data_IF_856601179038
#
_entry.id   IF_856601179038
#
_cell.length_a   1.000
_cell.length_b   1.000
_cell.length_c   1.000
_cell.angle_alpha   90.00
_cell.angle_beta   90.00
_cell.angle_gamma   90.00
#
_symmetry.space_group_name_H-M   'P 1'
#
loop_
_entity.id
_entity.type
_entity.pdbx_description
1 polymer ?
#
# COMPACT_ATOMS: atom_id res chain seq x y z
N UNK A 1 -2.37 9.83 -5.96
CA UNK A 1 -2.43 8.60 -6.78
C UNK A 1 -1.08 8.84 -6.64
N UNK A 2 -0.39 8.94 -8.06
CA UNK A 2 0.60 9.55 -8.47
C UNK A 2 1.96 9.37 -7.71
N UNK A 3 2.36 9.73 -6.70
CA UNK A 3 3.18 9.66 -5.40
C UNK A 3 3.38 7.63 -5.19
N UNK A 4 1.99 6.99 -5.05
CA UNK A 4 2.15 5.72 -4.67
C UNK A 4 2.37 4.49 -5.73
N UNK A 5 1.64 5.42 -7.31
CA UNK A 5 2.14 4.51 -8.52
C UNK A 5 3.57 4.70 -8.97
N UNK A 6 4.21 5.79 -8.28
CA UNK A 6 5.75 6.15 -8.44
C UNK A 6 6.23 5.15 -7.34
N UNK A 7 6.07 5.06 -6.47
CA UNK A 7 6.60 4.04 -5.20
C UNK A 7 6.43 2.56 -5.45
N UNK A 8 5.56 2.51 -5.73
CA UNK A 8 4.58 0.89 -6.59
C UNK A 8 6.13 0.69 -7.65
N UNK A 9 5.93 1.61 -8.76
CA UNK A 9 6.64 1.54 -9.60
C UNK A 9 8.41 0.98 -9.35
N UNK A 10 8.55 1.75 -8.52
CA UNK A 10 10.26 1.96 -7.75
C UNK A 10 10.36 0.12 -6.90
N UNK A 11 9.43 -0.36 -6.01
CA UNK A 11 9.28 -1.59 -5.88
C UNK A 11 9.74 -2.95 -6.64
N UNK A 12 8.46 -2.75 -7.86
CA UNK A 12 8.69 -3.88 -8.80
C UNK A 12 10.08 -3.35 -10.10
N UNK A 13 10.65 -2.53 -9.59
CA UNK A 13 11.58 -2.30 -10.64
C UNK A 13 11.00 -1.62 -12.15
N UNK A 14 9.80 -1.10 -12.69
CA UNK A 14 9.95 -0.65 -13.49
C UNK A 14 9.82 0.64 -14.19
N UNK A 15 10.71 1.29 -13.50
CA UNK A 15 10.95 2.49 -13.60
C UNK A 15 11.95 2.82 -14.81
N UNK A 16 12.27 1.87 -15.86
CA UNK A 16 13.16 1.63 -16.74
C UNK A 16 12.90 2.62 -18.20
N UNK A 17 13.90 2.75 -19.13
CA UNK A 17 12.92 3.53 -20.79
C UNK A 17 11.39 2.88 -21.14
N UNK A 18 11.70 1.30 -20.99
CA UNK A 18 10.43 0.48 -21.54
C UNK A 18 9.52 0.01 -20.25
N UNK A 19 8.95 0.69 -19.56
CA UNK A 19 8.25 0.22 -18.53
C UNK A 19 7.03 -0.39 -19.07
N UNK A 20 7.05 -1.75 -18.25
CA UNK A 20 5.77 -3.12 -18.94
C UNK A 20 4.31 -2.95 -18.38
N UNK A 21 4.35 -1.88 -17.01
CA UNK A 21 2.99 -1.35 -16.88
C UNK A 21 2.78 -0.16 -16.96
N UNK A 22 1.74 0.67 -17.37
CA UNK A 22 1.54 2.01 -17.40
C UNK A 22 0.69 2.19 -16.09
N UNK A 23 0.87 4.06 -15.62
CA UNK A 23 0.41 4.68 -14.51
C UNK A 23 -1.14 3.70 -13.94
N UNK A 24 -1.85 3.83 -15.20
CA UNK A 24 -3.27 3.41 -14.80
C UNK A 24 -3.66 2.20 -14.49
N UNK A 25 -2.69 1.05 -14.74
CA UNK A 25 -2.57 0.06 -14.52
C UNK A 25 -2.01 -0.30 -13.26
N UNK A 26 -0.87 0.30 -12.68
CA UNK A 26 -0.50 0.10 -11.50
C UNK A 26 -1.19 0.70 -10.32
N UNK A 27 -2.34 2.30 -10.82
CA UNK A 27 -3.04 2.83 -10.25
C UNK A 27 -4.03 1.66 -9.79
N UNK A 28 -4.94 0.78 -11.01
CA UNK A 28 -5.60 -0.25 -10.54
C UNK A 28 -5.26 -1.34 -9.35
N UNK A 29 -4.23 -1.53 -9.79
CA UNK A 29 -3.54 -2.41 -8.52
C UNK A 29 -3.69 -1.85 -7.03
N UNK A 30 -3.07 -0.50 -6.81
CA UNK A 30 -3.10 -0.04 -5.83
C UNK A 30 -4.88 0.39 -5.06
N UNK A 31 -5.56 0.81 -5.97
CA UNK A 31 -7.32 0.55 -5.47
C UNK A 31 -7.78 -0.67 -5.19
N UNK A 32 -7.32 -1.67 -5.54
CA UNK A 32 -7.81 -3.00 -5.30
C UNK A 32 -7.29 -3.28 -4.16
N UNK A 33 -6.46 -2.50 -3.22
CA UNK A 33 -5.84 -2.83 -1.91
C UNK A 33 -6.10 -1.76 -1.01
N UNK A 34 -6.82 -0.65 -1.34
CA UNK A 34 -6.79 0.51 -0.79
C UNK A 34 -7.96 0.45 0.27
N UNK A 35 -7.31 1.37 1.73
CA UNK A 35 -8.92 1.08 2.53
C UNK A 35 -9.20 2.51 3.04
N UNK A 36 -10.15 2.83 3.35
CA UNK A 36 -10.42 3.91 3.66
C UNK A 36 -10.61 3.74 4.95
N UNK A 37 -9.30 5.00 5.27
CA UNK A 37 -8.89 5.35 6.91
C UNK A 37 -10.47 6.10 7.02
N UNK A 38 -10.88 5.62 7.93
CA UNK A 38 -12.15 6.78 8.37
C UNK A 38 -11.88 7.56 9.68
N UNK A 39 -11.58 8.56 10.69
CA UNK A 39 -11.69 9.41 11.73
C UNK A 39 -10.27 8.34 12.11
N UNK A 40 -9.20 8.10 11.23
CA UNK A 40 -7.98 7.74 11.94
C UNK A 40 -7.47 8.93 13.06
N UNK A 41 -7.56 8.85 13.73
CA UNK A 41 -6.96 10.47 15.11
C UNK A 41 -5.06 10.56 14.95
N UNK A 42 -5.23 11.20 15.04
CA UNK A 42 -3.49 11.94 14.72
C UNK A 42 -2.69 12.03 16.04
N UNK A 43 -1.61 11.88 16.08
CA UNK A 43 -0.71 12.87 16.76
C UNK A 43 0.13 14.15 17.01
N UNK A 44 -0.34 15.15 18.00
CA UNK A 44 0.77 16.51 17.51
C UNK A 44 2.05 16.30 17.58
N UNK A 45 2.39 16.80 16.66
CA UNK A 45 4.05 17.01 16.39
C UNK A 45 4.22 18.23 17.29
N UNK A 46 4.86 18.29 18.63
CA UNK A 46 5.26 19.15 19.77
C UNK A 46 3.90 19.03 20.39
N UNK A 47 3.93 20.58 21.45
CA UNK A 47 3.01 20.87 22.16
C UNK A 47 2.16 21.63 21.84
N UNK A 48 1.08 21.31 22.26
CA UNK A 48 -0.41 22.35 21.71
C UNK A 48 -0.61 23.24 22.23
N UNK A 49 -0.85 24.46 21.29
CA UNK A 49 -1.76 23.84 20.05
C UNK A 49 -0.64 24.24 19.09
N UNK A 50 -0.50 23.21 18.29
CA UNK A 50 0.20 22.40 16.89
C UNK A 50 -0.32 22.49 15.66
N UNK A 51 0.74 23.08 14.74
CA UNK A 51 0.06 23.02 13.41
C UNK A 51 0.42 21.67 12.43
N UNK A 52 1.38 20.56 13.37
CA UNK A 52 1.89 19.62 12.76
C UNK A 52 1.01 18.54 13.20
N UNK A 53 0.56 17.34 12.54
CA UNK A 53 0.13 16.43 13.17
C UNK A 53 0.25 15.16 12.43
N UNK A 54 0.48 14.07 12.58
CA UNK A 54 0.99 12.58 12.37
C UNK A 54 0.09 11.69 12.29
N UNK A 55 0.44 10.10 11.62
CA UNK A 55 0.20 9.19 12.39
C UNK A 55 1.37 8.04 11.98
N UNK A 56 1.17 6.96 12.06
CA UNK A 56 2.56 5.82 12.45
C UNK A 56 1.53 4.90 11.04
N UNK A 57 0.44 5.31 10.61
CA UNK A 57 -0.04 4.21 9.71
C UNK A 57 -0.11 5.28 8.41
N UNK A 58 0.93 4.58 7.23
CA UNK A 58 1.22 5.48 6.29
C UNK A 58 1.88 4.34 5.14
N UNK A 59 1.61 4.71 3.80
CA UNK A 59 1.37 5.53 3.28
C UNK A 59 -0.43 6.37 2.96
N UNK A 60 -0.71 7.26 3.17
CA UNK A 60 -1.70 7.87 2.80
C UNK A 60 -1.83 8.56 1.16
N UNK A 61 -3.20 8.19 0.75
CA UNK A 61 -3.25 9.20 -0.67
C UNK A 61 -3.22 10.59 -0.34
N UNK A 62 -2.94 11.38 -1.12
CA UNK A 62 -2.73 12.61 -0.92
C UNK A 62 -4.17 13.17 -0.98
N UNK A 63 -4.60 14.48 -0.63
CA UNK A 63 -5.52 14.77 -0.68
C UNK A 63 -6.79 14.66 0.58
N UNK A 64 -6.07 13.72 1.64
CA UNK A 64 -6.71 13.20 3.05
C UNK A 64 -7.39 14.74 3.64
N UNK A 65 -8.64 14.62 4.02
CA UNK A 65 -9.38 15.46 4.96
C UNK A 65 -8.76 15.28 6.27
N UNK A 66 -8.44 16.55 6.89
CA UNK A 66 -8.24 16.55 8.37
C UNK A 66 -9.82 17.57 8.90
N UNK A 67 -10.18 17.03 10.25
CA UNK A 67 -11.31 17.20 11.12
C UNK A 67 -10.63 17.57 12.51
N UNK A 68 -11.83 18.43 13.37
CA UNK A 68 -11.35 18.87 14.23
C UNK A 68 -12.64 18.05 15.09
N UNK A 69 -12.27 18.66 16.63
CA UNK A 69 -13.52 17.60 17.55
C UNK A 69 -15.10 17.62 17.58
N UNK A 70 -15.15 19.14 16.72
CA UNK A 70 -16.48 19.21 16.53
C UNK A 70 -16.84 18.91 15.10
N UNK A 71 -16.21 18.21 14.26
CA UNK A 71 -16.56 17.65 12.71
C UNK A 71 -16.57 18.85 11.93
N UNK A 72 -15.57 19.52 12.65
CA UNK A 72 -15.35 20.52 11.12
C UNK A 72 -14.12 20.01 9.93
N UNK A 73 -14.39 20.71 8.62
CA UNK A 73 -12.96 20.14 7.89
C UNK A 73 -12.19 21.33 8.51
N UNK A 74 -10.66 21.00 8.67
CA UNK A 74 -9.47 21.86 8.82
C UNK A 74 -8.88 22.56 7.66
N UNK A 75 -8.39 23.34 7.57
CA UNK A 75 -7.85 23.84 6.29
C UNK A 75 -5.91 23.20 6.42
N UNK A 76 -6.18 22.39 5.43
CA UNK A 76 -4.60 21.84 5.22
C UNK A 76 -3.46 22.51 4.57
N UNK A 77 -2.76 23.31 5.08
CA UNK A 77 -1.38 24.03 4.63
C UNK A 77 -0.47 23.35 3.96
N UNK A 78 0.15 22.30 4.41
CA UNK A 78 0.80 21.31 3.66
C UNK A 78 0.32 19.91 4.11
N UNK A 79 0.11 18.78 3.11
CA UNK A 79 -0.56 18.07 3.16
C UNK A 79 1.14 16.62 2.78
N UNK A 80 1.19 15.97 3.49
CA UNK A 80 2.62 15.05 3.40
C UNK A 80 2.09 13.94 3.65
N UNK A 81 0.95 13.14 3.50
CA UNK A 81 -0.24 12.06 3.81
C UNK A 81 0.74 10.67 3.27
N UNK A 82 1.62 10.50 2.00
CA UNK A 82 2.36 10.00 2.01
C UNK A 82 3.68 9.25 3.04
N UNK A 83 3.75 10.04 3.33
CA UNK A 83 4.59 10.02 4.68
C UNK A 83 3.83 10.25 6.53
N UNK A 84 2.47 9.99 6.06
CA UNK A 84 2.00 10.08 7.34
C UNK A 84 1.82 11.43 8.35
N UNK A 85 2.05 12.55 7.48
CA UNK A 85 2.27 13.93 8.36
C UNK A 85 1.42 14.94 7.73
N UNK A 86 0.83 15.66 8.01
CA UNK A 86 -0.06 17.12 7.43
C UNK A 86 0.32 18.19 8.65
N UNK A 87 0.09 19.53 7.69
CA UNK A 87 0.24 20.90 8.36
C UNK A 87 -1.25 21.50 8.40
N UNK A 88 -1.93 21.63 9.49
CA UNK A 88 -2.80 22.59 9.61
C UNK A 88 -3.06 24.03 9.21
N UNK A 89 -3.54 25.03 8.55
CA UNK A 89 -3.35 26.30 8.30
C UNK A 89 -3.15 27.04 9.65
N UNK A 90 -4.18 26.70 10.86
CA UNK A 90 -3.88 27.20 12.04
C UNK A 90 -3.65 26.25 13.70
N UNK A 91 -2.63 26.37 14.10
CA UNK A 91 -2.28 26.05 15.15
C UNK A 91 -3.78 25.40 15.84
N UNK A 92 -3.76 23.80 16.48
CA UNK A 92 -5.25 23.27 17.20
C UNK A 92 -4.79 22.55 18.23
N UNK A 93 -5.57 23.05 19.02
CA UNK A 93 -5.06 22.43 20.81
C UNK A 93 -6.25 21.30 20.74
N UNK A 94 -7.04 21.14 20.31
CA UNK A 94 -7.79 19.55 20.76
C UNK A 94 -7.34 18.20 19.41
N UNK A 95 -7.82 17.17 19.67
CA UNK A 95 -7.80 15.85 18.81
C UNK A 95 -7.89 16.29 17.22
N UNK A 96 -7.54 15.94 16.84
CA UNK A 96 -7.38 16.14 14.76
C UNK A 96 -7.85 14.87 14.38
N UNK A 97 -8.51 14.15 13.24
CA UNK A 97 -8.66 13.40 13.27
C UNK A 97 -8.51 13.29 11.27
N UNK A 98 -7.98 12.42 10.22
CA UNK A 98 -7.91 11.92 8.79
C UNK A 98 -9.17 11.25 8.85
N UNK A 99 -9.28 11.34 7.40
CA UNK A 99 -10.03 10.93 6.56
C UNK A 99 -9.94 10.93 5.13
N UNK A 100 -9.34 9.92 4.58
CA UNK A 100 -8.85 9.61 3.47
C UNK A 100 -8.21 7.87 2.50
N UNK A 101 -7.93 8.00 1.79
CA UNK A 101 -7.60 6.26 1.34
C UNK A 101 -6.22 6.42 1.82
N UNK A 102 -6.15 4.91 2.66
CA UNK A 102 -4.71 4.38 2.75
C UNK A 102 -4.43 3.13 2.09
N UNK A 103 -3.14 3.26 1.79
CA UNK A 103 -2.88 2.03 0.23
C UNK A 103 -1.50 1.21 0.84
N UNK A 104 -1.77 0.35 1.04
CA UNK A 104 -0.84 -1.01 1.21
C UNK A 104 0.03 -1.17 0.07
N UNK A 105 1.20 -0.36 0.23
CA UNK A 105 2.24 -0.57 -1.46
C UNK A 105 2.44 -1.63 -1.40
N UNK A 106 3.05 -2.74 -0.52
CA UNK A 106 3.76 -3.73 -0.37
C UNK A 106 2.65 -4.70 -1.03
N UNK A 107 1.37 -5.05 -0.92
CA UNK A 107 0.43 -5.71 -1.33
C UNK A 107 0.07 -5.58 -2.60
N UNK A 108 -0.08 -3.88 -2.88
CA UNK A 108 -0.31 -3.88 -4.47
C UNK A 108 0.93 -3.93 -4.97
N UNK A 109 2.30 -4.28 -4.92
CA UNK A 109 3.33 -4.17 -5.33
C UNK A 109 3.46 -5.68 -5.97
N UNK A 110 3.02 -6.70 -4.81
CA UNK A 110 3.07 -7.71 -4.68
C UNK A 110 2.09 -8.71 -5.33
N UNK A 111 1.21 -7.81 -5.68
CA UNK A 111 0.03 -8.61 -6.88
C UNK A 111 0.27 -7.71 -8.31
N UNK A 112 0.98 -7.44 -8.88
CA UNK A 112 1.61 -6.47 -9.68
C UNK A 112 2.71 -7.53 -9.60
N UNK A 113 3.36 -8.05 -9.29
CA UNK A 113 4.48 -8.93 -9.37
C UNK A 113 4.10 -10.65 -9.59
N UNK A 114 2.79 -10.86 -9.44
CA UNK A 114 2.27 -11.97 -10.00
C UNK A 114 1.47 -11.68 -10.94
N UNK A 115 1.32 -10.69 -11.50
CA UNK A 115 0.31 -10.57 -12.81
C UNK A 115 1.88 -10.73 -13.79
N UNK A 116 2.71 -9.61 -13.44
CA UNK A 116 3.72 -9.99 -14.29
C UNK A 116 4.26 -11.07 -14.76
N UNK A 117 3.87 -12.03 -13.68
CA UNK A 117 4.81 -13.77 -13.63
C UNK A 117 3.82 -14.69 -14.50
N UNK A 118 2.70 -13.79 -14.14
CA UNK A 118 1.75 -14.72 -15.41
C UNK A 118 1.71 -14.06 -16.61
N UNK A 119 1.80 -13.06 -16.76
CA UNK A 119 1.96 -12.37 -18.55
C UNK A 119 3.21 -12.58 -19.07
N UNK A 120 4.54 -13.29 -17.94
CA UNK A 120 5.70 -13.99 -18.64
C UNK A 120 5.31 -15.14 -18.88
N UNK A 121 4.55 -16.22 -18.00
CA UNK A 121 3.92 -17.46 -18.16
C UNK A 121 3.18 -17.72 -19.53
N UNK A 122 2.37 -16.41 -19.11
CA UNK A 122 1.50 -17.04 -20.50
C UNK A 122 2.28 -16.68 -22.16
N UNK A 123 3.39 -16.04 -22.00
CA UNK A 123 3.99 -15.55 -22.99
C UNK A 123 4.47 -16.87 -24.22
N UNK A 124 3.83 -17.96 -24.00
CA UNK A 124 4.35 -19.10 -24.31
C UNK A 124 3.34 -19.83 -25.14
N UNK A 125 3.60 -19.90 -26.35
CA UNK A 125 3.56 -21.29 -26.94
C UNK A 125 4.15 -21.09 -28.66
N UNK A 126 5.34 -21.19 -28.22
CA UNK A 126 6.41 -21.12 -29.89
C UNK A 126 7.61 -21.26 -29.66
N UNK A 127 8.18 -22.28 -29.64
CA UNK A 127 9.29 -23.14 -29.55
C UNK A 127 10.28 -22.90 -30.46
N UNK A 128 11.91 -21.85 -30.28
CA UNK A 128 12.62 -21.44 -30.57
C UNK A 128 14.13 -22.09 -30.30
N UNK A 129 15.13 -22.57 -30.74
CA UNK A 129 16.10 -23.73 -30.05
C UNK A 129 17.27 -22.85 -29.04
N UNK A 130 17.10 -23.55 -27.86
CA UNK A 130 18.30 -23.51 -27.13
C UNK A 130 18.33 -22.90 -25.42
N UNK A 131 18.56 -21.28 -26.07
CA UNK A 131 19.26 -20.84 -24.90
C UNK A 131 18.28 -19.63 -24.04
N UNK A 132 17.54 -19.47 -24.75
CA UNK A 132 16.94 -17.76 -24.10
C UNK A 132 15.29 -19.09 -23.29
N UNK A 133 15.45 -19.92 -23.06
CA UNK A 133 14.07 -21.10 -22.15
C UNK A 133 14.65 -20.54 -20.71
N UNK A 134 15.77 -20.82 -20.51
CA UNK A 134 16.07 -20.95 -18.93
C UNK A 134 16.41 -19.39 -18.15
N UNK A 135 16.42 -18.50 -19.22
CA UNK A 135 16.29 -16.78 -18.29
C UNK A 135 14.84 -16.31 -18.12
N UNK A 136 13.62 -17.21 -18.90
CA UNK A 136 12.64 -16.39 -18.53
C UNK A 136 11.85 -17.56 -17.08
N UNK A 137 12.34 -19.11 -16.69
CA UNK A 137 11.65 -19.53 -15.18
C UNK A 137 12.69 -19.05 -14.83
N UNK A 138 14.16 -18.52 -14.47
CA UNK A 138 14.50 -17.40 -13.53
C UNK A 138 14.66 -16.58 -13.34
N UNK A 139 13.27 -15.29 -14.37
CA UNK A 139 12.78 -14.23 -14.47
C UNK A 139 11.77 -14.92 -13.28
N UNK A 140 10.92 -15.53 -13.98
CA UNK A 140 9.49 -15.81 -13.19
C UNK A 140 9.69 -16.39 -12.01
N UNK A 141 10.64 -17.28 -11.74
CA UNK A 141 10.92 -17.37 -9.82
C UNK A 141 11.02 -16.08 -9.48
N UNK A 142 12.52 -15.47 -9.86
CA UNK A 142 12.49 -13.88 -9.02
C UNK A 142 11.54 -13.29 -8.92
N UNK A 143 10.65 -13.04 -9.65
CA UNK A 143 9.37 -11.99 -9.50
C UNK A 143 8.44 -12.89 -8.59
N UNK A 144 8.40 -14.11 -8.35
CA UNK A 144 7.58 -15.01 -7.22
C UNK A 144 7.93 -14.59 -5.77
N UNK A 145 9.71 -14.92 -5.81
CA UNK A 145 10.11 -15.29 -4.88
C UNK A 145 9.93 -13.17 -4.05
N UNK A 146 9.84 -12.17 -4.93
CA UNK A 146 10.05 -10.65 -4.53
C UNK A 146 8.28 -10.31 -3.85
N UNK A 147 7.80 -10.98 -4.47
CA UNK A 147 6.14 -10.87 -4.10
C UNK A 147 5.83 -12.05 -3.20
N UNK A 148 6.80 -13.08 -2.66
CA UNK A 148 6.25 -13.76 -1.55
C UNK A 148 7.00 -12.38 -0.41
N UNK A 149 8.00 -11.96 -0.58
CA UNK A 149 8.84 -11.13 0.36
C UNK A 149 7.95 -10.06 0.93
N UNK A 150 7.37 -9.17 -0.49
CA UNK A 150 6.11 -8.19 -0.23
C UNK A 150 4.81 -8.88 0.63
N UNK A 151 4.43 -9.63 0.41
CA UNK A 151 3.36 -9.78 1.32
C UNK A 151 3.66 -10.11 3.03
N UNK A 152 5.05 -10.65 3.02
CA UNK A 152 5.61 -10.54 4.70
C UNK A 152 5.50 -9.26 4.87
N UNK A 153 5.70 -8.39 4.33
CA UNK A 153 5.38 -6.93 4.54
C UNK A 153 4.28 -5.81 4.11
N UNK A 154 3.14 -6.14 3.55
CA UNK A 154 1.90 -6.37 3.59
C UNK A 154 1.02 -6.37 5.00
N UNK A 155 0.36 -5.63 5.38
CA UNK A 155 -0.67 -5.55 6.38
C UNK A 155 -1.30 -6.29 6.71
N UNK A 156 -1.82 -7.12 7.56
CA UNK A 156 -2.49 -7.70 8.09
C UNK A 156 -3.98 -7.72 7.68
N UNK A 157 -4.51 -8.54 7.11
CA UNK A 157 -5.69 -8.42 6.16
C UNK A 157 -6.76 -9.13 6.96
N UNK A 158 -6.39 -10.42 7.40
CA UNK A 158 -7.12 -11.04 8.32
C UNK A 158 -6.34 -12.13 9.16
N UNK A 159 -6.84 -12.02 10.18
CA UNK A 159 -6.06 -12.56 11.32
C UNK A 159 -7.38 -13.94 11.78
N UNK A 160 -7.07 -15.12 11.65
CA UNK A 160 -7.58 -16.26 12.06
C UNK A 160 -7.17 -16.90 13.84
N UNK A 161 -8.48 -15.94 14.85
CA UNK A 161 -7.82 -16.46 16.30
C UNK A 161 -8.53 -17.79 16.15
N UNK A 162 -7.58 -18.91 16.43
CA UNK A 162 -8.15 -20.27 16.89
C UNK A 162 -8.14 -20.36 18.57
N UNK A 163 -9.31 -21.11 18.68
CA UNK A 163 -9.68 -21.13 20.59
C UNK A 163 -9.20 -22.79 20.78
N UNK A 164 -7.48 -22.58 21.46
CA UNK A 164 -6.72 -24.05 21.51
C UNK A 164 -7.75 -24.28 22.87
N UNK A 165 -8.62 -23.91 23.37
CA UNK A 165 -9.30 -24.48 24.47
C UNK A 165 -10.37 -25.45 23.97
N UNK A 166 -10.95 -25.46 22.99
CA UNK A 166 -11.94 -26.41 22.53
C UNK A 166 -11.20 -27.71 21.69
N UNK A 167 -9.94 -28.25 22.32
CA UNK A 167 -9.11 -29.38 21.05
C UNK A 167 -9.58 -30.47 22.35
N UNK A 168 -10.34 -30.42 23.09
CA UNK A 168 -10.85 -31.54 24.34
C UNK A 168 -11.87 -31.86 23.90
N UNK A 169 -13.07 -32.09 23.55
CA UNK A 169 -14.31 -32.41 23.61
C UNK A 169 -15.15 -32.61 22.52
N UNK A 170 -14.57 -33.60 21.65
CA UNK A 170 -15.45 -34.76 20.69
C UNK A 170 -15.70 -36.19 21.45
N UNK A 171 -17.14 -36.74 22.22
CA UNK A 171 -17.40 -37.68 21.65
C UNK A 171 -18.34 -37.65 20.53
N UNK A 172 -18.87 -38.70 19.95
CA UNK A 172 -19.70 -38.90 18.66
C UNK A 172 -18.60 -39.12 17.22
#
# INVERSE_FOLDING_TARGET
MAAIVARIRDLVGDSGPDPVWSDDEIERFADAVAIVGAQVQLDPVGPLPTTTWRTLVAPWELGARLYDAAGNQLAVATDRGTSGVWETAAAIRGPVWVLGNLIDVYLAAASLLDAWAAREKASYDVEVAGDTRLSRSQKVSHLLELAARYRSQAWPRVSAAGRTDLEGVVPW
#
